data_IF_386755263137
#
_entry.id   IF_386755263137
#
_cell.length_a   1.000
_cell.length_b   1.000
_cell.length_c   1.000
_cell.angle_alpha   90.00
_cell.angle_beta   90.00
_cell.angle_gamma   90.00
#
_symmetry.space_group_name_H-M   'P 1'
#
loop_
_entity.id
_entity.type
_entity.pdbx_description
1 polymer ?
#
# COMPACT_ATOMS: atom_id res chain seq x y z
N UNK A 1 -3.69 -14.97 6.55
CA UNK A 1 -4.87 -15.31 7.96
C UNK A 1 -5.20 -13.54 7.29
N UNK A 2 -6.29 -13.96 8.24
CA UNK A 2 -7.41 -12.73 8.05
C UNK A 2 -7.53 -12.57 9.33
N UNK A 3 -6.84 -11.23 10.62
CA UNK A 3 -7.34 -10.92 11.91
C UNK A 3 -7.62 -9.75 12.28
N UNK A 4 -8.93 -8.94 13.01
CA UNK A 4 -8.86 -7.93 13.20
C UNK A 4 -9.55 -7.60 14.20
N UNK A 5 -9.89 -6.19 14.38
CA UNK A 5 -11.45 -5.52 15.25
C UNK A 5 -12.26 -5.68 14.36
N UNK A 6 -13.05 -6.62 13.92
CA UNK A 6 -14.10 -6.63 13.19
C UNK A 6 -16.01 -5.58 13.49
N UNK A 7 -15.65 -5.76 14.95
CA UNK A 7 -16.72 -4.71 15.36
C UNK A 7 -16.44 -3.24 14.58
N UNK A 8 -15.06 -3.12 14.87
CA UNK A 8 -14.43 -1.28 14.47
C UNK A 8 -14.53 -1.38 13.28
N UNK A 9 -14.60 -2.26 12.65
CA UNK A 9 -14.29 -1.97 11.19
C UNK A 9 -13.30 -2.19 10.42
N UNK A 10 -12.27 -3.05 11.13
CA UNK A 10 -10.49 -3.01 11.04
C UNK A 10 -10.46 -4.54 10.79
N UNK A 11 -10.17 -5.00 9.81
CA UNK A 11 -9.54 -5.71 9.57
C UNK A 11 -8.01 -5.85 8.77
N UNK A 12 -7.00 -6.79 9.44
CA UNK A 12 -5.76 -6.79 9.13
C UNK A 12 -5.31 -8.43 7.93
N UNK A 13 -4.60 -7.81 6.87
CA UNK A 13 -4.31 -9.18 5.80
C UNK A 13 -2.74 -9.25 6.42
N UNK A 14 -3.01 -10.80 6.71
CA UNK A 14 -1.16 -11.11 6.98
C UNK A 14 -1.35 -12.26 5.70
N UNK A 15 -0.31 -11.86 4.56
CA UNK A 15 0.78 -13.02 3.44
C UNK A 15 1.44 -13.71 3.94
N UNK A 16 2.24 -14.85 3.96
CA UNK A 16 2.97 -15.73 4.31
C UNK A 16 3.02 -16.52 2.99
N UNK A 17 3.23 -15.17 1.85
CA UNK A 17 3.79 -15.59 0.83
C UNK A 17 5.51 -15.46 0.65
N UNK A 18 6.03 -16.60 0.02
CA UNK A 18 7.98 -16.62 -0.20
C UNK A 18 8.54 -15.85 -1.01
N UNK A 19 7.83 -15.58 -1.90
CA UNK A 19 7.84 -14.13 -3.40
C UNK A 19 9.54 -14.99 -3.93
N UNK A 20 9.15 -16.45 -4.53
CA UNK A 20 10.43 -16.98 -5.08
C UNK A 20 11.13 -16.40 -6.11
N UNK A 21 9.49 -16.59 -7.13
CA UNK A 21 9.93 -16.88 -8.45
C UNK A 21 8.46 -15.27 -8.92
N UNK A 22 8.67 -14.84 -10.34
CA UNK A 22 8.08 -14.15 -10.89
C UNK A 22 6.59 -14.12 -10.80
N UNK A 23 6.04 -15.08 -11.14
CA UNK A 23 4.46 -15.49 -10.90
C UNK A 23 4.12 -15.41 -9.27
N UNK A 24 5.04 -15.49 -8.38
CA UNK A 24 4.66 -15.30 -7.15
C UNK A 24 4.34 -13.68 -6.72
N UNK A 25 5.16 -12.71 -7.53
CA UNK A 25 5.09 -11.65 -6.93
C UNK A 25 4.01 -10.68 -8.29
N UNK A 26 3.59 -11.53 -9.36
CA UNK A 26 2.81 -10.98 -10.54
C UNK A 26 1.21 -11.60 -9.83
N UNK A 27 1.35 -12.53 -8.98
CA UNK A 27 0.12 -13.27 -8.47
C UNK A 27 -0.27 -12.08 -7.10
N UNK A 28 0.46 -11.76 -6.47
CA UNK A 28 0.74 -10.73 -5.65
C UNK A 28 0.02 -9.63 -5.77
N UNK A 29 0.88 -8.95 -6.77
CA UNK A 29 0.59 -7.78 -7.35
C UNK A 29 -0.95 -8.06 -7.70
N UNK A 30 -1.87 -8.51 -8.69
CA UNK A 30 -2.66 -8.72 -9.02
C UNK A 30 -3.65 -8.72 -7.77
N UNK A 31 -3.74 -9.80 -6.62
CA UNK A 31 -4.21 -9.77 -5.86
C UNK A 31 -4.50 -8.15 -4.63
N UNK A 32 -3.11 -7.21 -5.11
CA UNK A 32 -3.23 -5.80 -4.25
C UNK A 32 -3.85 -5.58 -4.95
N UNK A 33 -4.04 -5.04 -6.15
CA UNK A 33 -4.87 -4.35 -6.79
C UNK A 33 -6.42 -4.55 -6.81
N UNK A 34 -6.94 -6.00 -6.48
CA UNK A 34 -7.96 -6.33 -6.46
C UNK A 34 -8.66 -5.63 -5.12
N UNK A 35 -7.66 -6.26 -4.71
CA UNK A 35 -8.12 -5.51 -2.88
C UNK A 35 -8.04 -4.38 -2.71
N UNK A 36 -8.06 -3.52 -3.61
CA UNK A 36 -7.55 -1.97 -3.07
C UNK A 36 -8.74 -1.15 -3.74
N UNK A 37 -8.79 -2.01 -5.39
CA UNK A 37 -10.09 -1.67 -5.99
C UNK A 37 -11.70 -2.00 -4.89
N UNK A 38 -11.16 -3.24 -4.83
CA UNK A 38 -12.76 -3.27 -3.79
C UNK A 38 -13.46 -2.80 -2.40
N UNK A 39 -12.14 -2.53 -1.71
CA UNK A 39 -12.05 -1.55 -0.50
C UNK A 39 -12.07 0.16 -0.71
N UNK A 40 -11.33 0.67 -1.83
CA UNK A 40 -11.43 2.05 -2.24
C UNK A 40 -12.17 2.81 -2.97
N UNK A 41 -12.35 1.37 -4.15
CA UNK A 41 -13.78 2.09 -5.29
C UNK A 41 -15.22 1.62 -4.91
N UNK A 42 -15.13 0.54 -4.71
CA UNK A 42 -16.18 -0.32 -4.92
C UNK A 42 -17.17 -0.12 -3.60
N UNK A 43 -16.11 -0.13 -2.36
CA UNK A 43 -16.50 0.47 -1.13
C UNK A 43 -16.38 1.43 -0.13
N UNK A 44 -15.81 1.80 -0.56
CA UNK A 44 -15.59 3.55 -0.16
C UNK A 44 -14.94 3.43 1.32
N UNK A 45 -14.15 2.33 1.57
CA UNK A 45 -12.97 1.39 2.61
C UNK A 45 -11.76 2.63 2.58
N UNK A 46 -11.41 2.23 3.95
CA UNK A 46 -9.86 2.34 4.38
C UNK A 46 -8.75 1.66 3.89
N UNK A 47 -8.00 2.12 3.19
CA UNK A 47 -6.40 0.80 2.79
C UNK A 47 -6.21 1.04 4.08
N UNK A 48 -5.89 1.87 5.27
CA UNK A 48 -5.29 1.86 6.18
C UNK A 48 -5.87 2.24 7.37
N UNK A 49 -5.71 1.58 8.37
CA UNK A 49 -6.11 2.25 10.05
C UNK A 49 -4.94 2.30 10.78
N UNK A 50 -5.15 1.36 12.15
CA UNK A 50 -3.86 1.27 12.78
C UNK A 50 -2.42 1.37 12.33
N UNK A 51 -2.39 0.67 11.40
CA UNK A 51 -1.41 0.29 10.52
C UNK A 51 -1.19 1.34 9.37
N UNK A 52 0.06 1.59 9.12
CA UNK A 52 -0.39 2.92 8.25
C UNK A 52 0.13 2.11 6.58
N UNK A 53 0.27 2.56 5.71
CA UNK A 53 0.24 3.02 4.19
C UNK A 53 1.59 2.02 3.60
N UNK A 54 2.66 1.84 4.17
CA UNK A 54 4.18 1.67 4.08
C UNK A 54 4.33 1.85 2.15
N UNK A 55 5.64 1.39 2.09
CA UNK A 55 5.37 0.83 0.18
C UNK A 55 4.45 -0.29 0.03
N UNK A 56 3.93 -0.71 0.73
CA UNK A 56 3.16 -1.46 0.35
C UNK A 56 1.49 -1.07 -0.58
N UNK A 57 1.22 -0.21 0.51
CA UNK A 57 -0.08 0.62 -0.31
C UNK A 57 0.06 1.85 -0.76
N UNK A 58 1.13 2.25 -0.74
CA UNK A 58 1.79 4.22 -1.29
C UNK A 58 1.08 3.79 -2.75
N UNK A 59 1.35 3.13 -3.62
CA UNK A 59 0.71 3.05 -5.01
C UNK A 59 -0.20 3.75 -5.06
N UNK A 60 -1.06 2.64 -3.92
CA UNK A 60 -2.84 2.89 -4.13
C UNK A 60 -3.48 3.83 -3.28
N UNK A 61 -2.96 5.10 -2.80
CA UNK A 61 -3.11 5.59 -1.76
C UNK A 61 -4.28 7.09 -2.36
N UNK A 62 -3.79 7.12 -3.76
CA UNK A 62 -4.61 7.85 -4.53
C UNK A 62 -6.21 7.33 -4.82
N UNK A 63 -6.26 6.18 -4.79
CA UNK A 63 -7.53 5.51 -4.93
C UNK A 63 -8.35 5.47 -3.51
N UNK A 64 -7.90 5.84 -1.98
CA UNK A 64 -8.84 5.90 -1.38
C UNK A 64 -8.75 7.47 -1.13
N UNK A 65 -8.08 8.74 -1.52
CA UNK A 65 -7.59 10.16 -1.37
C UNK A 65 -8.23 11.10 -2.56
N UNK A 66 -8.82 10.18 -3.70
CA UNK A 66 -8.39 10.65 -4.97
C UNK A 66 -7.70 12.27 -5.39
N UNK A 67 -7.55 12.09 -6.51
CA UNK A 67 -6.51 13.38 -7.40
C UNK A 67 -5.84 14.57 -6.19
N UNK A 68 -7.18 14.74 -6.22
CA UNK A 68 -7.20 16.26 -5.45
C UNK A 68 -6.50 16.52 -4.21
N UNK A 69 -6.91 15.26 -3.13
CA UNK A 69 -6.22 15.56 -1.96
C UNK A 69 -5.02 14.67 -2.15
N UNK A 70 -4.64 13.91 -3.04
CA UNK A 70 -3.35 13.46 -3.20
C UNK A 70 -2.31 14.84 -3.03
N UNK A 71 -2.84 15.32 -4.51
CA UNK A 71 -1.97 16.78 -5.10
C UNK A 71 -1.64 17.31 -3.94
N UNK A 72 -2.85 17.60 -2.89
CA UNK A 72 -2.56 18.56 -1.73
C UNK A 72 -1.15 18.12 -0.81
N UNK A 73 -1.40 16.72 -0.63
CA UNK A 73 -0.48 15.78 0.03
C UNK A 73 0.98 15.91 -0.45
N UNK A 74 1.43 15.74 -2.03
CA UNK A 74 2.69 15.98 -2.47
C UNK A 74 2.76 17.25 -1.91
N UNK A 75 2.37 18.28 -2.60
CA UNK A 75 2.59 20.09 -2.35
C UNK A 75 2.71 19.88 -0.88
N UNK A 76 2.47 19.68 0.59
CA UNK A 76 2.51 19.86 1.65
C UNK A 76 4.28 19.02 2.25
N UNK A 77 4.31 17.48 1.37
CA UNK A 77 5.24 17.20 1.26
C UNK A 77 6.52 17.87 0.57
N UNK A 78 6.43 18.34 -0.40
CA UNK A 78 7.05 19.09 -1.00
C UNK A 78 7.46 20.54 -0.75
N UNK A 79 6.73 21.14 0.30
CA UNK A 79 7.37 22.10 1.48
C UNK A 79 7.96 21.98 2.32
N UNK A 80 7.67 21.31 2.82
CA UNK A 80 8.21 20.37 4.39
C UNK A 80 9.73 19.87 4.09
N UNK A 81 9.90 19.27 2.98
CA UNK A 81 11.07 18.11 1.88
C UNK A 81 11.11 18.52 0.96
N UNK A 82 12.05 19.32 0.58
CA UNK A 82 12.19 20.07 -1.10
C UNK A 82 13.09 19.02 -1.32
N UNK A 83 13.84 18.06 -0.63
CA UNK A 83 15.03 17.05 -1.46
C UNK A 83 14.42 15.74 -0.95
N UNK A 84 13.28 15.71 -0.76
CA UNK A 84 13.03 14.51 -0.28
C UNK A 84 13.69 13.45 0.29
N UNK A 85 14.33 13.87 1.78
CA UNK A 85 15.07 13.05 2.81
C UNK A 85 14.06 12.28 3.39
N UNK A 86 12.84 12.70 3.99
CA UNK A 86 12.29 12.45 4.66
C UNK A 86 11.46 11.19 4.64
N UNK A 87 12.55 9.78 4.52
CA UNK A 87 11.50 8.62 4.56
C UNK A 87 10.68 8.10 3.17
N UNK A 88 11.93 8.06 2.22
CA UNK A 88 11.19 8.40 0.80
C UNK A 88 10.71 7.04 0.37
N UNK A 89 9.25 7.20 -0.52
CA UNK A 89 9.03 6.63 -1.33
C UNK A 89 7.88 5.33 -0.21
N UNK A 90 7.80 5.65 1.13
CA UNK A 90 6.91 4.63 2.19
C UNK A 90 5.42 5.33 2.33
N UNK A 91 5.41 6.46 2.51
CA UNK A 91 3.95 7.11 2.56
C UNK A 91 3.45 7.17 0.89
N UNK A 92 4.49 8.31 0.17
CA UNK A 92 3.95 8.61 -0.71
C UNK A 92 5.04 7.77 -1.77
N UNK A 93 4.79 7.74 -2.69
CA UNK A 93 5.53 7.16 -4.13
C UNK A 93 4.99 7.61 -4.90
N UNK A 94 5.93 7.99 -6.38
CA UNK A 94 5.20 7.50 -7.76
C UNK A 94 5.58 6.73 -8.37
N UNK A 95 6.54 5.53 -7.76
CA UNK A 95 6.83 3.87 -8.44
C UNK A 95 5.40 3.32 -8.13
N UNK A 96 4.65 3.20 -9.51
CA UNK A 96 3.53 2.06 -9.22
C UNK A 96 3.85 1.21 -9.16
N UNK A 97 4.96 0.49 -8.92
CA UNK A 97 5.38 -0.54 -8.68
C UNK A 97 6.09 -1.25 -7.26
N UNK A 98 6.02 -0.20 -6.37
CA UNK A 98 6.95 0.12 -5.42
C UNK A 98 6.42 -1.04 -4.37
N UNK A 99 5.43 -1.63 -4.49
CA UNK A 99 5.31 -2.65 -3.50
C UNK A 99 5.70 -4.05 -4.19
N UNK A 100 5.94 -4.34 -5.27
CA UNK A 100 6.65 -5.62 -5.41
C UNK A 100 7.92 -5.25 -5.84
N UNK A 101 8.89 -4.15 -5.33
CA UNK A 101 10.10 -4.26 -5.34
C UNK A 101 10.63 -4.03 -4.27
N UNK A 102 10.06 -3.68 -3.21
CA UNK A 102 10.76 -3.95 -1.57
C UNK A 102 10.29 -4.98 -0.63
N UNK A 103 10.11 -5.62 -1.25
CA UNK A 103 9.53 -7.47 -1.09
C UNK A 103 11.04 -7.82 -0.10
N UNK A 104 10.82 -8.45 0.68
CA UNK A 104 11.97 -9.46 1.05
C UNK A 104 11.64 -11.17 0.79
N UNK A 105 12.66 -11.70 0.31
CA UNK A 105 12.25 -13.13 0.20
C UNK A 105 12.71 -13.91 1.37
N UNK A 106 11.35 -14.77 1.36
CA UNK A 106 11.44 -15.49 2.63
C UNK A 106 12.57 -16.80 2.60
N UNK A 107 13.34 -16.99 3.63
CA UNK A 107 14.38 -18.25 3.40
C UNK A 107 13.77 -19.21 3.14
N UNK A 108 14.45 -20.30 2.38
CA UNK A 108 14.30 -21.16 1.77
C UNK A 108 14.07 -22.55 2.99
N UNK A 109 12.92 -22.65 2.70
CA UNK A 109 12.44 -23.57 4.34
C UNK A 109 13.41 -25.10 4.31
#
# INVERSE_FOLDING_TARGET
SIFGHAMEGNMHLVFSQGFRNADDLEQYSNMMQEMCEIVAEKYNGSLKGEHGTGRNVAPYVEMEWGPKANAIMWKVKKLFDPQNILNPGVLMNEDPDVHRKALKPSPLA
#
